data_IF_488808131518
#
_entry.id   IF_488808131518
#
_cell.length_a   1.000
_cell.length_b   1.000
_cell.length_c   1.000
_cell.angle_alpha   90.00
_cell.angle_beta   90.00
_cell.angle_gamma   90.00
#
_symmetry.space_group_name_H-M   'P 1'
#
loop_
_entity.id
_entity.type
_entity.pdbx_description
1 polymer ?
#
# COMPACT_ATOMS: atom_id res chain seq x y z
N UNK A 1 -1.41 -2.94 22.52
CA UNK A 1 -1.64 -4.23 21.24
C UNK A 1 -1.27 -3.13 19.69
N UNK A 2 -0.63 -3.84 18.90
CA UNK A 2 -0.25 -3.22 18.02
C UNK A 2 -1.14 -3.33 16.50
N UNK A 3 -1.98 -4.41 16.94
CA UNK A 3 -2.68 -4.88 15.55
C UNK A 3 -4.08 -5.12 16.04
N UNK A 4 -5.14 -4.56 15.47
CA UNK A 4 -6.65 -4.83 15.37
C UNK A 4 -6.84 -6.32 14.53
N UNK A 5 -7.81 -6.71 15.47
CA UNK A 5 -8.65 -7.96 14.19
C UNK A 5 -8.98 -7.16 12.24
N UNK A 6 -9.35 -8.02 11.65
CA UNK A 6 -9.32 -7.84 10.57
C UNK A 6 -10.51 -6.95 10.04
N UNK A 7 -11.63 -7.28 11.18
CA UNK A 7 -12.84 -7.11 11.41
C UNK A 7 -13.64 -5.96 12.08
N UNK A 8 -12.39 -5.51 12.87
CA UNK A 8 -12.61 -4.47 13.36
C UNK A 8 -11.89 -3.12 12.41
N UNK A 9 -11.14 -3.15 11.31
CA UNK A 9 -10.83 -2.68 10.21
C UNK A 9 -11.73 -1.99 9.77
N UNK A 10 -12.10 -0.42 9.43
CA UNK A 10 -13.21 0.37 8.82
C UNK A 10 -13.68 -0.59 7.68
N UNK A 11 -12.53 -1.20 6.53
CA UNK A 11 -12.70 -1.35 5.45
C UNK A 11 -12.52 -2.47 4.78
N UNK A 12 -12.38 -3.75 6.08
CA UNK A 12 -12.34 -4.63 5.89
C UNK A 12 -13.54 -6.07 4.80
N UNK A 13 -14.35 -5.24 4.64
CA UNK A 13 -15.33 -5.15 3.75
C UNK A 13 -14.78 -6.02 2.17
N UNK A 14 -13.43 -5.17 1.71
CA UNK A 14 -13.33 -5.13 0.87
C UNK A 14 -12.51 -6.81 0.43
N UNK A 15 -11.77 -6.73 1.34
CA UNK A 15 -11.39 -8.51 1.52
C UNK A 15 -12.07 -9.81 1.41
N UNK A 16 -13.66 -9.39 1.96
CA UNK A 16 -14.54 -10.09 2.10
C UNK A 16 -15.66 -10.10 0.23
N UNK A 17 -15.15 -8.71 -0.39
CA UNK A 17 -15.87 -8.84 -1.51
C UNK A 17 -15.92 -9.80 -2.60
N UNK A 18 -17.83 -10.54 -2.63
CA UNK A 18 -17.61 -11.24 -3.88
C UNK A 18 -17.03 -11.66 -4.78
N UNK A 19 -17.02 -10.90 -5.80
CA UNK A 19 -16.43 -10.89 -6.98
C UNK A 19 -14.45 -10.95 -7.00
N UNK A 20 -13.88 -10.99 -5.37
CA UNK A 20 -12.45 -11.13 -5.66
C UNK A 20 -12.55 -11.30 -4.06
N UNK A 21 -12.98 -12.22 -3.55
CA UNK A 21 -12.75 -12.76 -1.94
C UNK A 21 -11.27 -13.93 -2.03
N UNK A 22 -10.82 -12.68 -0.85
CA UNK A 22 -9.45 -12.61 -0.43
C UNK A 22 -9.75 -14.46 0.32
N UNK A 23 -8.91 -15.44 0.50
CA UNK A 23 -8.98 -16.67 1.25
C UNK A 23 -8.16 -16.45 2.92
N UNK A 24 -8.99 -17.33 3.19
CA UNK A 24 -8.86 -17.28 4.87
C UNK A 24 -7.40 -17.39 5.55
N UNK A 25 -6.87 -18.12 4.47
CA UNK A 25 -4.93 -17.96 4.79
C UNK A 25 -4.97 -16.13 4.77
N UNK A 26 -5.27 -15.29 3.37
CA UNK A 26 -4.52 -14.25 2.89
C UNK A 26 -5.08 -13.16 3.93
N UNK A 27 -6.23 -13.75 4.39
CA UNK A 27 -7.28 -12.46 5.27
C UNK A 27 -6.47 -12.10 6.37
N UNK A 28 -5.91 -13.68 7.36
CA UNK A 28 -5.39 -13.84 8.31
C UNK A 28 -3.59 -13.19 8.60
N UNK A 29 -3.32 -12.59 6.99
CA UNK A 29 -1.88 -12.21 7.14
C UNK A 29 -2.28 -10.64 6.90
N UNK A 30 -3.54 -10.17 6.60
CA UNK A 30 -3.81 -9.04 6.65
C UNK A 30 -4.23 -7.97 8.06
N UNK A 31 -3.12 -7.32 8.46
CA UNK A 31 -2.74 -7.18 9.79
C UNK A 31 -3.02 -5.64 10.02
N UNK A 32 -3.80 -5.43 10.31
CA UNK A 32 -4.37 -3.43 10.74
C UNK A 32 -4.05 -3.50 12.19
N UNK A 33 -2.99 -1.66 11.68
CA UNK A 33 -2.30 -1.43 13.35
C UNK A 33 -3.19 -0.52 14.09
N UNK A 34 -2.76 -0.61 15.00
CA UNK A 34 -3.52 0.23 15.61
C UNK A 34 -2.99 1.83 15.12
N UNK A 35 -4.04 2.77 15.69
CA UNK A 35 -3.67 4.03 15.52
C UNK A 35 -2.52 4.63 15.86
N UNK A 36 -2.29 4.32 17.19
CA UNK A 36 -0.65 4.59 17.78
C UNK A 36 0.20 3.85 17.31
N UNK A 37 0.35 2.89 16.88
CA UNK A 37 1.38 2.39 15.94
C UNK A 37 1.66 2.80 13.90
N UNK A 38 -0.01 3.22 13.90
CA UNK A 38 0.30 3.16 12.86
C UNK A 38 0.87 5.03 12.42
N UNK A 39 0.64 5.63 13.57
CA UNK A 39 0.86 7.19 13.74
C UNK A 39 2.84 7.04 13.88
N UNK A 40 3.20 5.89 14.59
CA UNK A 40 4.51 5.88 15.01
C UNK A 40 5.72 5.81 13.40
N UNK A 41 4.44 4.92 12.43
CA UNK A 41 5.18 4.46 11.35
C UNK A 41 5.16 5.50 10.25
N UNK A 42 4.05 6.19 10.04
CA UNK A 42 3.90 7.44 9.54
C UNK A 42 5.28 8.78 9.54
N UNK A 43 5.05 8.71 10.95
CA UNK A 43 6.22 9.54 10.92
C UNK A 43 7.48 9.39 10.83
N UNK A 44 7.80 8.10 10.72
CA UNK A 44 8.84 7.80 10.61
C UNK A 44 9.34 7.38 9.50
N UNK A 45 8.59 7.24 8.57
CA UNK A 45 8.88 6.80 7.01
C UNK A 45 8.38 7.82 5.93
N UNK A 46 6.98 8.39 6.08
CA UNK A 46 6.24 9.09 5.29
C UNK A 46 6.34 10.94 5.75
N UNK A 47 5.85 10.83 6.74
CA UNK A 47 5.61 12.68 7.39
C UNK A 47 5.35 12.58 8.89
N UNK A 48 5.90 13.95 9.20
CA UNK A 48 5.18 14.35 10.63
C UNK A 48 4.42 14.83 10.46
N UNK A 49 4.01 15.83 9.42
CA UNK A 49 2.81 16.93 9.30
C UNK A 49 1.57 16.70 8.55
N UNK A 50 1.79 15.68 7.59
CA UNK A 50 1.07 15.69 6.68
C UNK A 50 -0.05 14.34 7.44
N UNK A 51 -1.17 14.26 7.02
CA UNK A 51 -2.28 13.30 7.94
C UNK A 51 -2.45 11.78 6.86
N UNK A 52 -2.91 12.91 5.53
CA UNK A 52 -3.58 11.99 4.28
C UNK A 52 -2.30 12.42 2.84
N UNK A 53 -2.10 11.42 1.87
CA UNK A 53 -1.17 12.33 0.88
C UNK A 53 -1.46 13.70 0.10
N UNK A 54 -2.57 13.83 -0.01
CA UNK A 54 -2.99 15.25 0.01
C UNK A 54 -2.50 16.51 0.70
N UNK A 55 -2.27 16.31 1.84
CA UNK A 55 -2.04 16.61 2.93
C UNK A 55 0.14 17.24 3.06
N UNK A 56 0.37 16.92 2.00
CA UNK A 56 2.25 16.69 2.24
C UNK A 56 2.54 17.91 1.48
N UNK A 57 3.44 18.33 2.24
CA UNK A 57 3.92 19.59 1.89
C UNK A 57 4.99 19.33 1.12
N UNK A 58 6.04 20.78 0.97
CA UNK A 58 6.92 21.05 0.20
C UNK A 58 8.39 19.96 0.34
N UNK A 59 8.39 19.69 1.86
CA UNK A 59 9.46 19.20 2.73
C UNK A 59 9.08 17.68 2.85
N UNK A 60 7.68 17.10 2.43
CA UNK A 60 7.71 15.63 3.02
C UNK A 60 8.10 15.30 1.48
N UNK A 61 8.61 13.96 1.83
CA UNK A 61 9.76 13.14 0.30
C UNK A 61 8.62 12.64 -0.78
N UNK A 62 7.40 12.56 -0.47
CA UNK A 62 6.83 11.95 -1.45
C UNK A 62 5.99 12.80 -1.99
N UNK A 63 6.20 14.73 -1.71
CA UNK A 63 5.50 15.55 -2.67
C UNK A 63 6.85 15.89 -3.57
N UNK A 64 8.15 15.43 -3.42
CA UNK A 64 9.10 15.19 -4.68
C UNK A 64 8.71 14.13 -5.99
N UNK A 65 8.69 14.55 -6.76
CA UNK A 65 8.68 14.14 -8.09
C UNK A 65 9.70 13.62 -8.40
N UNK A 66 10.83 14.52 -7.78
CA UNK A 66 12.83 13.68 -8.32
C UNK A 66 12.41 12.30 -7.30
N UNK A 67 12.10 11.91 -5.94
CA UNK A 67 12.11 10.70 -5.86
C UNK A 67 11.00 9.89 -6.48
N UNK A 68 10.38 10.19 -7.60
CA UNK A 68 9.74 9.28 -8.45
C UNK A 68 10.08 9.25 -9.96
N UNK A 69 10.65 7.79 -10.34
CA UNK A 69 11.29 7.55 -11.47
C UNK A 69 10.54 7.36 -12.24
N UNK A 70 8.58 6.85 -12.02
CA UNK A 70 8.24 6.81 -13.18
C UNK A 70 6.69 6.57 -13.25
N UNK A 71 5.68 6.70 -13.76
CA UNK A 71 4.32 6.55 -13.46
C UNK A 71 3.26 5.47 -14.65
N UNK A 72 2.79 4.81 -13.54
CA UNK A 72 2.44 3.30 -14.84
C UNK A 72 0.74 3.29 -14.23
N UNK A 73 0.15 2.86 -15.41
CA UNK A 73 -1.26 2.78 -15.33
C UNK A 73 -1.99 1.25 -14.80
N UNK A 74 -2.02 1.27 -13.83
CA UNK A 74 -2.70 0.43 -13.37
C UNK A 74 -4.04 0.17 -13.13
N UNK A 75 -5.09 0.53 -13.38
CA UNK A 75 -6.38 0.46 -13.70
C UNK A 75 -6.55 -0.44 -14.91
N UNK A 76 -5.52 0.09 -16.11
CA UNK A 76 -5.84 -0.83 -17.20
C UNK A 76 -5.81 -2.66 -17.17
N UNK A 77 -4.70 -3.01 -15.74
CA UNK A 77 -4.37 -4.28 -15.64
C UNK A 77 -5.49 -4.79 -14.72
N UNK A 78 -6.17 -3.76 -13.95
CA UNK A 78 -7.27 -4.28 -13.19
C UNK A 78 -8.17 -5.07 -13.79
N UNK A 79 -8.33 -4.16 -15.37
CA UNK A 79 -10.00 -4.61 -15.91
C UNK A 79 -9.54 -5.32 -16.77
N UNK A 80 -8.37 -6.19 -17.21
CA UNK A 80 -8.12 -7.00 -17.69
C UNK A 80 -7.95 -8.73 -17.14
N UNK A 81 -7.97 -9.80 -17.70
CA UNK A 81 -8.36 -10.85 -17.46
C UNK A 81 -6.68 -11.74 -16.91
N UNK A 82 -5.89 -10.91 -16.56
CA UNK A 82 -4.60 -11.64 -15.84
C UNK A 82 -4.73 -10.72 -14.53
N UNK A 83 -4.43 -11.72 -13.41
CA UNK A 83 -4.26 -11.71 -11.67
C UNK A 83 -3.50 -10.96 -11.29
N UNK A 84 -1.95 -11.17 -12.14
CA UNK A 84 -0.82 -10.68 -11.78
C UNK A 84 -0.84 -9.10 -11.96
N UNK A 85 0.29 -8.48 -10.85
CA UNK A 85 0.41 -6.86 -10.57
C UNK A 85 0.94 -6.59 -12.09
N UNK A 86 0.60 -5.17 -12.66
CA UNK A 86 1.73 -4.94 -13.49
C UNK A 86 3.10 -5.26 -13.86
N UNK A 87 3.80 -5.49 -14.79
CA UNK A 87 5.39 -5.80 -14.92
C UNK A 87 5.99 -5.14 -14.40
N UNK A 88 5.94 -3.68 -14.45
CA UNK A 88 6.69 -2.51 -14.00
C UNK A 88 6.38 -2.49 -12.97
N UNK A 89 6.46 -2.90 -12.04
CA UNK A 89 5.74 -2.89 -10.45
C UNK A 89 6.83 -4.15 -10.15
N UNK A 90 6.48 -4.59 -10.53
CA UNK A 90 7.42 -6.30 -10.49
C UNK A 90 9.19 -6.13 -10.74
N UNK A 91 9.18 -5.59 -11.67
CA UNK A 91 10.32 -5.04 -12.45
C UNK A 91 10.77 -3.88 -11.43
N UNK A 92 10.40 -3.15 -10.90
CA UNK A 92 11.32 -1.83 -10.30
C UNK A 92 10.86 -2.26 -8.34
N UNK A 93 9.89 -3.70 -8.32
CA UNK A 93 10.29 -4.03 -6.87
C UNK A 93 11.44 -5.34 -6.56
N UNK A 94 12.25 -5.27 -5.82
CA UNK A 94 13.66 -6.52 -5.59
C UNK A 94 12.98 -7.35 -4.51
N UNK A 95 11.64 -7.38 -3.89
CA UNK A 95 11.46 -7.71 -2.36
C UNK A 95 11.03 -9.10 -2.45
N UNK A 96 11.63 -10.05 -1.79
CA UNK A 96 11.78 -11.17 -1.60
C UNK A 96 9.89 -11.57 -1.08
N UNK A 97 9.23 -12.65 -1.48
CA UNK A 97 8.07 -12.85 -1.01
C UNK A 97 7.81 -12.82 0.08
N UNK A 98 8.96 -12.90 1.32
CA UNK A 98 8.46 -12.99 3.07
C UNK A 98 8.55 -11.50 3.41
N UNK A 99 8.95 -10.74 2.47
CA UNK A 99 9.24 -8.95 2.88
C UNK A 99 8.20 -8.85 3.48
N UNK A 100 7.77 -7.98 4.65
CA UNK A 100 7.08 -7.29 5.23
C UNK A 100 6.72 -6.16 4.67
N UNK A 101 5.52 -5.58 4.42
CA UNK A 101 4.89 -4.68 3.63
C UNK A 101 3.97 -3.90 4.35
N UNK A 102 3.85 -2.75 4.41
CA UNK A 102 3.00 -1.54 5.22
C UNK A 102 2.21 -0.79 3.57
N UNK A 103 1.23 -1.24 3.59
CA UNK A 103 0.00 -0.55 2.87
C UNK A 103 -0.53 0.86 4.06
N UNK A 104 -0.15 2.04 3.44
CA UNK A 104 -0.53 3.47 4.15
C UNK A 104 -1.46 4.54 3.56
N UNK A 105 -3.01 4.02 3.70
CA UNK A 105 -3.72 4.75 3.51
C UNK A 105 -3.78 6.09 4.25
N UNK A 106 -3.30 6.08 5.30
CA UNK A 106 -2.97 7.29 6.04
C UNK A 106 -2.67 7.44 6.96
N UNK A 107 -1.75 8.47 7.98
CA UNK A 107 -1.52 8.32 9.38
C UNK A 107 -1.82 7.36 10.08
N UNK A 108 -3.17 7.32 10.60
CA UNK A 108 -4.22 6.01 11.45
C UNK A 108 -3.91 5.08 10.88
N UNK A 109 -4.61 4.77 9.77
CA UNK A 109 -4.46 3.41 9.02
C UNK A 109 -3.43 3.09 8.08
N UNK A 110 -2.81 2.18 8.64
CA UNK A 110 -1.76 1.15 8.11
C UNK A 110 -2.21 0.17 7.94
N UNK A 111 -2.32 -1.01 7.17
CA UNK A 111 -1.94 -2.53 7.25
C UNK A 111 -0.64 -3.03 6.80
N UNK A 112 -0.23 -4.13 7.54
CA UNK A 112 1.06 -4.63 7.54
C UNK A 112 0.61 -5.89 6.84
N UNK A 113 0.90 -6.50 5.96
CA UNK A 113 1.45 -8.08 5.47
C UNK A 113 2.67 -8.51 5.24
N UNK A 114 2.54 -9.40 4.13
CA UNK A 114 4.20 -10.16 3.09
C UNK A 114 3.51 -9.05 1.62
N UNK A 115 4.74 -8.94 0.94
CA UNK A 115 5.18 -8.93 -0.16
C UNK A 115 4.27 -10.18 -1.33
N UNK A 116 4.22 -11.15 -0.51
CA UNK A 116 3.21 -12.14 -1.55
C UNK A 116 2.44 -12.37 -1.30
N UNK A 117 1.66 -12.13 -0.27
CA UNK A 117 0.21 -11.88 0.45
C UNK A 117 -0.86 -10.77 -0.77
N UNK A 118 0.14 -9.35 -0.42
CA UNK A 118 -0.04 -7.98 -1.24
C UNK A 118 -0.12 -8.49 -2.21
N UNK A 119 0.68 -9.48 -3.52
CA UNK A 119 0.44 -9.93 -5.10
C UNK A 119 -0.67 -10.89 -5.05
N UNK A 120 -1.01 -11.35 -4.46
CA UNK A 120 -2.11 -12.62 -4.57
C UNK A 120 -3.38 -11.67 -4.49
N UNK A 121 -3.18 -10.38 -3.60
CA UNK A 121 -4.61 -9.41 -3.05
C UNK A 121 -4.79 -8.16 -3.45
N UNK A 122 -4.20 -8.03 -4.87
CA UNK A 122 -3.43 -5.93 -4.84
C UNK A 122 -4.79 -6.04 -5.19
N UNK A 123 -5.67 -6.51 -5.92
CA UNK A 123 -6.97 -5.98 -6.39
C UNK A 123 -7.52 -5.74 -5.12
N UNK A 124 -8.11 -6.74 -4.47
CA UNK A 124 -8.48 -5.66 -2.52
C UNK A 124 -7.87 -4.66 -2.55
N UNK A 125 -6.74 -4.59 -2.06
CA UNK A 125 -5.95 -3.48 -1.91
C UNK A 125 -6.41 -2.37 -2.54
N UNK A 126 -6.37 -2.10 -4.16
CA UNK A 126 -6.43 -0.93 -4.77
C UNK A 126 -7.83 -0.12 -4.14
N UNK A 127 -9.19 -1.11 -3.80
CA UNK A 127 -10.15 -0.32 -3.20
C UNK A 127 -10.32 0.57 -2.83
N UNK A 128 -8.83 0.60 -2.37
CA UNK A 128 -8.01 1.79 -1.18
C UNK A 128 -7.19 2.40 -1.63
N UNK A 129 -6.74 2.89 -2.94
CA UNK A 129 -6.22 3.59 -3.75
C UNK A 129 -5.91 5.14 -3.67
N UNK A 130 -6.76 5.04 -2.38
CA UNK A 130 -6.55 7.22 -2.65
C UNK A 130 -5.32 7.66 -1.68
N UNK A 131 -4.36 8.10 -2.97
CA UNK A 131 -3.07 8.52 -2.67
C UNK A 131 -2.04 7.48 -1.51
N UNK A 132 -2.70 5.82 -1.43
CA UNK A 132 -1.87 5.24 -0.99
C UNK A 132 -0.68 4.71 -0.89
N UNK A 133 0.35 4.56 -0.02
CA UNK A 133 1.87 4.48 -0.08
C UNK A 133 1.93 2.77 0.52
N UNK A 134 2.92 2.31 -0.30
CA UNK A 134 3.36 0.97 -0.34
C UNK A 134 4.84 0.90 0.31
N UNK A 135 4.79 0.46 1.39
CA UNK A 135 6.76 0.56 1.60
C UNK A 135 7.43 -0.70 1.87
N UNK A 136 8.25 -1.14 1.79
CA UNK A 136 9.15 -2.46 2.37
C UNK A 136 9.69 -2.21 3.20
N UNK A 137 9.56 -3.42 4.30
CA UNK A 137 10.00 -3.01 5.22
C UNK A 137 12.05 -3.34 5.07
N UNK A 138 12.20 -2.25 5.17
CA UNK A 138 14.10 -2.45 5.55
C UNK A 138 14.65 -2.17 3.95
N UNK A 139 13.66 -1.29 2.52
CA UNK A 139 13.51 -1.25 1.35
C UNK A 139 13.25 0.21 0.81
N UNK A 140 14.11 1.13 0.03
CA UNK A 140 13.86 2.30 -0.57
C UNK A 140 13.03 2.09 -1.75
N UNK A 141 13.02 1.33 -1.92
CA UNK A 141 11.73 1.25 -3.19
C UNK A 141 10.17 1.42 -2.43
N UNK A 142 9.44 2.17 -3.45
CA UNK A 142 7.76 2.60 -2.85
C UNK A 142 7.62 2.93 -4.31
N UNK A 143 5.85 2.48 -3.83
CA UNK A 143 4.96 2.99 -4.51
C UNK A 143 3.80 3.79 -4.10
N UNK A 144 3.26 4.71 -5.04
CA UNK A 144 2.07 5.05 -4.55
C UNK A 144 1.03 5.21 -5.66
N UNK A 145 -0.13 4.74 -5.28
CA UNK A 145 -0.94 4.50 -5.71
C UNK A 145 -2.14 5.82 -5.65
N UNK A 146 -3.09 6.14 -6.99
CA UNK A 146 -3.51 7.14 -6.73
C UNK A 146 -5.47 6.42 -7.58
N UNK A 147 -6.32 7.15 -6.72
CA UNK A 147 -7.85 7.12 -7.51
C UNK A 147 -7.57 7.90 -8.97
N UNK A 148 -6.56 7.92 -9.54
CA UNK A 148 -7.10 7.84 -11.26
C UNK A 148 -6.10 7.08 -12.07
N UNK A 149 -6.09 5.69 -11.35
CA UNK A 149 -5.43 4.45 -11.86
C UNK A 149 -4.44 4.44 -11.94
N UNK A 150 -3.47 5.62 -11.43
CA UNK A 150 -1.90 6.09 -11.62
C UNK A 150 -1.34 5.29 -10.17
N UNK A 151 0.02 4.53 -10.75
CA UNK A 151 0.89 4.36 -10.02
C UNK A 151 1.98 4.87 -10.04
N UNK A 152 2.79 5.29 -9.15
CA UNK A 152 4.21 5.99 -9.31
C UNK A 152 5.34 5.13 -8.36
N UNK A 153 6.35 4.81 -9.42
CA UNK A 153 7.09 4.49 -8.81
C UNK A 153 8.27 4.99 -8.22
N UNK A 154 8.56 4.75 -7.41
CA UNK A 154 9.93 5.76 -6.34
C UNK A 154 11.01 5.28 -5.52
N UNK A 155 11.76 5.63 -4.94
CA UNK A 155 13.00 5.17 -4.14
C UNK A 155 12.79 6.47 -3.13
N UNK A 156 12.41 5.91 -1.99
CA UNK A 156 12.71 6.85 -0.95
C UNK A 156 14.20 7.29 -0.14
N UNK A 157 14.25 8.52 0.10
CA UNK A 157 15.51 9.17 0.21
C UNK A 157 16.00 8.43 2.01
#
# INVERSE_FOLDING_TARGET
MSYLPLEEFKHAWIFRHQSMPASSEQQALIKPMTAERSNVLWDTFISKNAIHSDDFGKNDWPANNENFSSTINWEARWESDDNDLPLEILDHIDWQDNTTVYYCLNRNQILETTWANFKQCWKNFLFLDDGTILLGKKRDQVLQFHSTGDCKLGIKP
#
